data_IF_306109924536
#
_entry.id   IF_306109924536
#
_cell.length_a   1.000
_cell.length_b   1.000
_cell.length_c   1.000
_cell.angle_alpha   90.00
_cell.angle_beta   90.00
_cell.angle_gamma   90.00
#
_symmetry.space_group_name_H-M   'P 1'
#
loop_
_entity.id
_entity.type
_entity.pdbx_description
1 polymer ?
#
# COMPACT_ATOMS: atom_id res chain seq x y z
N UNK A 1 23.72 11.67 4.96
CA UNK A 1 22.37 12.70 4.36
C UNK A 1 20.91 11.85 4.66
N UNK A 2 20.38 12.83 6.05
CA UNK A 2 19.00 12.74 5.89
C UNK A 2 17.91 12.51 4.52
N UNK A 3 17.99 11.05 4.40
CA UNK A 3 16.91 10.89 2.95
C UNK A 3 15.53 11.86 3.22
N UNK A 4 15.39 13.15 3.12
CA UNK A 4 14.43 14.15 2.75
C UNK A 4 13.02 13.36 1.95
N UNK A 5 13.27 12.18 1.50
CA UNK A 5 12.16 11.85 0.41
C UNK A 5 11.25 10.75 1.40
N UNK A 6 10.09 10.96 0.44
CA UNK A 6 9.25 10.27 0.96
C UNK A 6 8.46 9.40 -0.24
N UNK A 7 8.37 7.94 -0.05
CA UNK A 7 8.53 6.86 -1.56
C UNK A 7 7.05 6.37 -1.68
N UNK A 8 6.61 6.91 -2.52
CA UNK A 8 5.10 6.73 -3.21
C UNK A 8 5.26 5.14 -3.58
N UNK A 9 4.03 4.42 -2.62
CA UNK A 9 3.78 3.74 -2.98
C UNK A 9 2.47 2.86 -4.11
N UNK A 10 2.56 2.75 -5.48
CA UNK A 10 0.64 2.61 -5.63
C UNK A 10 0.34 1.40 -5.46
N UNK A 11 -0.63 1.05 -5.22
CA UNK A 11 -1.22 0.05 -5.10
C UNK A 11 -2.73 -0.02 -5.82
N UNK A 12 -3.29 0.92 -6.48
CA UNK A 12 -4.29 0.68 -7.60
C UNK A 12 -4.15 -0.48 -8.08
N UNK A 13 -3.38 -1.60 -8.93
CA UNK A 13 -3.56 -2.65 -9.32
C UNK A 13 -3.81 -3.95 -8.63
N UNK A 14 -3.30 -3.58 -7.18
CA UNK A 14 -3.81 -4.86 -5.87
C UNK A 14 -5.14 -4.49 -5.56
N UNK A 15 -5.08 -3.42 -4.74
CA UNK A 15 -6.06 -3.06 -3.56
C UNK A 15 -7.34 -2.22 -4.23
N UNK A 16 -6.44 -1.51 -4.74
CA UNK A 16 -7.85 -0.81 -6.07
C UNK A 16 -8.82 -1.43 -6.38
N UNK A 17 -8.37 -2.61 -7.08
CA UNK A 17 -8.62 -3.53 -7.74
C UNK A 17 -10.35 -4.29 -6.84
N UNK A 18 -9.10 -4.42 -5.85
CA UNK A 18 -10.72 -5.29 -4.81
C UNK A 18 -12.19 -4.36 -4.61
N UNK A 19 -11.95 -3.12 -5.14
CA UNK A 19 -13.06 -2.32 -4.88
C UNK A 19 -14.15 -3.38 -5.62
N UNK A 20 -15.55 -3.00 -4.94
CA UNK A 20 -16.54 -3.67 -5.55
C UNK A 20 -17.00 -3.34 -7.22
N UNK A 21 -17.16 -4.40 -7.96
CA UNK A 21 -17.65 -4.16 -9.34
C UNK A 21 -16.23 -4.11 -10.50
N UNK A 22 -15.28 -3.82 -9.50
CA UNK A 22 -13.53 -3.68 -10.24
C UNK A 22 -13.37 -5.06 -11.12
N UNK A 23 -12.77 -4.79 -12.23
CA UNK A 23 -11.84 -5.84 -12.55
C UNK A 23 -10.99 -5.91 -14.13
N UNK A 24 -9.78 -5.78 -13.76
CA UNK A 24 -8.82 -5.16 -15.17
C UNK A 24 -8.23 -6.23 -16.02
N UNK A 25 -8.07 -6.40 -17.19
CA UNK A 25 -7.45 -7.06 -17.66
C UNK A 25 -6.06 -6.94 -17.56
N UNK A 26 -5.55 -7.92 -18.25
CA UNK A 26 -4.01 -7.87 -18.61
C UNK A 26 -3.54 -6.77 -19.11
N UNK A 27 -3.91 -6.00 -20.16
CA UNK A 27 -3.86 -5.03 -20.95
C UNK A 27 -4.40 -4.14 -19.90
N UNK A 28 -5.14 -3.60 -19.43
CA UNK A 28 -5.68 -2.40 -18.98
C UNK A 28 -4.58 -2.26 -17.71
N UNK A 29 -4.22 -3.80 -16.95
CA UNK A 29 -3.39 -3.45 -15.62
C UNK A 29 -1.94 -2.73 -16.57
N UNK A 30 -1.77 -3.15 -17.90
CA UNK A 30 -0.15 -2.77 -18.40
C UNK A 30 -0.05 -1.42 -18.51
N UNK A 31 -1.47 -0.86 -19.64
CA UNK A 31 -1.59 0.66 -19.44
C UNK A 31 -1.53 1.10 -17.96
N UNK A 32 -2.33 0.86 -17.50
CA UNK A 32 -2.06 1.76 -15.89
C UNK A 32 -1.12 1.60 -15.43
N UNK A 33 -0.05 0.63 -15.57
CA UNK A 33 1.44 0.58 -14.61
C UNK A 33 2.30 1.22 -15.54
N UNK A 34 1.90 1.32 -17.00
CA UNK A 34 3.06 2.90 -17.46
C UNK A 34 2.17 4.10 -17.40
N UNK A 35 1.35 4.15 -16.92
CA UNK A 35 0.84 5.46 -16.91
C UNK A 35 1.64 5.79 -15.07
N UNK A 36 1.30 4.85 -14.60
CA UNK A 36 1.78 4.76 -13.21
C UNK A 36 3.50 5.17 -13.33
N UNK A 37 4.52 4.61 -14.26
CA UNK A 37 6.01 4.81 -14.32
C UNK A 37 5.85 5.85 -14.60
N UNK A 38 5.15 6.82 -15.61
CA UNK A 38 5.05 8.18 -16.21
C UNK A 38 5.10 9.23 -15.16
N UNK A 39 3.83 8.65 -14.01
CA UNK A 39 3.94 9.66 -12.94
C UNK A 39 4.98 9.62 -12.00
N UNK A 40 6.03 8.88 -11.84
CA UNK A 40 7.06 9.11 -11.50
C UNK A 40 6.48 8.30 -9.78
N UNK A 41 6.40 6.93 -9.95
CA UNK A 41 5.97 6.49 -8.51
C UNK A 41 7.07 5.87 -8.10
N UNK A 42 7.70 5.27 -6.66
CA UNK A 42 8.44 4.71 -6.43
C UNK A 42 8.35 3.09 -6.36
N UNK A 43 7.08 3.00 -6.49
CA UNK A 43 7.14 1.45 -6.13
C UNK A 43 5.17 1.12 -6.92
N UNK A 44 5.05 0.24 -7.58
CA UNK A 44 4.00 -0.42 -8.23
C UNK A 44 3.33 -1.69 -7.48
N UNK A 45 2.89 -2.09 -6.79
CA UNK A 45 2.14 -3.15 -6.38
C UNK A 45 1.66 -3.51 -7.67
N UNK A 46 1.91 -4.79 -8.08
CA UNK A 46 0.97 -5.07 -9.69
C UNK A 46 0.20 -5.67 -9.74
N UNK A 47 -0.27 -6.52 -8.71
CA UNK A 47 -1.24 -7.33 -8.06
C UNK A 47 -0.74 -8.22 -6.83
N UNK A 48 -1.26 -9.94 -6.72
CA UNK A 48 -1.33 -11.01 -5.82
C UNK A 48 -1.47 -11.78 -6.98
N UNK A 49 -0.16 -12.32 -7.08
CA UNK A 49 0.59 -13.66 -8.28
C UNK A 49 -0.46 -15.06 -7.58
N UNK A 50 -0.37 -15.19 -6.60
CA UNK A 50 -1.07 -16.66 -6.01
C UNK A 50 -2.52 -16.15 -6.08
N UNK A 51 -3.26 -15.24 -6.37
CA UNK A 51 -4.71 -15.12 -6.15
C UNK A 51 -5.46 -15.80 -7.39
N UNK A 52 -4.47 -15.61 -8.65
CA UNK A 52 -4.86 -16.23 -9.79
C UNK A 52 -4.03 -16.36 -10.80
N UNK A 53 -4.30 -17.34 -12.10
CA UNK A 53 -3.45 -17.34 -13.40
C UNK A 53 -3.58 -16.07 -14.00
N UNK A 54 -4.41 -15.20 -13.79
CA UNK A 54 -4.62 -13.91 -14.61
C UNK A 54 -3.39 -13.01 -13.80
N UNK A 55 -4.04 -12.87 -12.77
CA UNK A 55 -2.39 -12.13 -11.68
C UNK A 55 -1.10 -12.47 -11.76
N UNK A 56 -0.89 -13.49 -11.98
CA UNK A 56 0.10 -14.07 -12.44
C UNK A 56 0.79 -13.37 -13.84
N UNK A 57 0.21 -13.44 -14.76
CA UNK A 57 0.29 -12.78 -16.19
C UNK A 57 0.26 -11.73 -16.36
N UNK A 58 -0.84 -11.24 -15.41
CA UNK A 58 -0.46 -9.42 -15.37
C UNK A 58 0.79 -8.98 -14.69
N UNK A 59 1.10 -9.64 -13.42
CA UNK A 59 2.24 -9.37 -12.70
C UNK A 59 3.78 -9.45 -14.16
N UNK A 60 3.63 -10.69 -14.77
CA UNK A 60 5.23 -11.07 -15.59
C UNK A 60 4.88 -10.02 -16.52
N UNK A 61 3.51 -9.70 -17.22
CA UNK A 61 3.38 -8.81 -18.09
C UNK A 61 3.81 -7.43 -17.44
N UNK A 62 4.06 -6.99 -16.41
CA UNK A 62 4.07 -5.40 -16.19
C UNK A 62 6.24 -5.47 -16.04
N UNK A 63 6.13 -6.47 -15.37
CA UNK A 63 7.87 -6.88 -14.90
C UNK A 63 8.52 -6.40 -16.23
N UNK A 64 7.99 -6.79 -17.52
CA UNK A 64 8.86 -7.36 -18.45
C UNK A 64 8.37 -6.01 -19.21
N UNK A 65 7.83 -5.25 -19.14
CA UNK A 65 7.66 -3.89 -20.14
C UNK A 65 7.82 -2.83 -19.14
N UNK A 66 7.54 -2.68 -17.98
CA UNK A 66 8.06 -1.53 -17.23
C UNK A 66 9.23 -1.24 -16.17
N UNK A 67 9.90 -0.32 -15.92
CA UNK A 67 11.71 -0.54 -15.90
C UNK A 67 11.73 0.11 -14.63
N UNK A 68 11.26 1.21 -14.46
CA UNK A 68 11.84 2.31 -13.60
C UNK A 68 11.48 2.00 -12.12
N UNK A 69 9.71 1.84 -11.87
CA UNK A 69 9.72 1.77 -10.57
C UNK A 69 9.96 0.17 -9.85
N UNK A 70 9.72 0.26 -8.69
CA UNK A 70 10.07 -1.36 -8.03
C UNK A 70 8.60 -1.93 -8.17
N UNK A 71 9.15 -2.85 -8.64
CA UNK A 71 7.46 -4.03 -9.05
C UNK A 71 7.47 -5.06 -7.98
N UNK A 72 6.37 -4.80 -7.02
CA UNK A 72 5.91 -5.49 -5.81
C UNK A 72 4.60 -6.53 -5.86
N UNK A 73 4.58 -7.64 -5.67
CA UNK A 73 3.93 -8.17 -5.87
C UNK A 73 3.66 -8.91 -4.16
N UNK A 74 1.95 -8.91 -4.05
CA UNK A 74 1.71 -9.94 -2.63
C UNK A 74 2.04 -10.97 -2.47
N UNK A 75 2.32 -10.91 -1.43
CA UNK A 75 1.73 -12.89 -1.43
C UNK A 75 1.95 -12.57 0.37
N UNK A 76 1.03 -13.62 0.66
CA UNK A 76 0.53 -14.44 2.00
C UNK A 76 1.69 -15.29 3.02
N UNK A 77 1.56 -14.80 4.18
CA UNK A 77 3.18 -15.45 5.28
C UNK A 77 2.97 -17.18 4.83
N UNK A 78 3.01 -17.73 3.52
CA UNK A 78 2.94 -19.17 2.86
C UNK A 78 3.58 -19.62 1.92
N UNK A 79 4.55 -20.13 2.03
CA UNK A 79 5.55 -20.77 1.20
C UNK A 79 5.41 -20.64 -0.40
N UNK A 80 4.23 -21.13 -0.54
CA UNK A 80 4.34 -21.74 -2.05
C UNK A 80 3.59 -19.96 -2.75
N UNK A 81 3.37 -19.27 -1.81
CA UNK A 81 2.67 -17.76 -2.17
C UNK A 81 3.16 -16.85 -2.96
N UNK A 82 4.85 -17.38 -2.16
CA UNK A 82 6.44 -16.81 -2.03
C UNK A 82 6.89 -17.08 -3.00
N UNK A 83 6.54 -18.44 -3.54
CA UNK A 83 7.11 -18.88 -4.77
C UNK A 83 6.71 -18.78 -6.08
N UNK A 84 5.35 -18.25 -5.91
CA UNK A 84 4.59 -17.68 -7.34
C UNK A 84 4.91 -16.22 -7.26
N UNK A 85 4.79 -15.53 -6.03
CA UNK A 85 5.49 -13.94 -6.37
C UNK A 85 6.41 -13.59 -7.08
N UNK A 86 7.35 -14.57 -6.72
CA UNK A 86 9.09 -14.51 -7.19
C UNK A 86 8.63 -15.01 -8.33
N UNK A 87 7.96 -16.35 -9.00
CA UNK A 87 8.19 -16.53 -10.29
C UNK A 87 7.57 -15.67 -11.55
N UNK A 88 6.59 -14.81 -10.70
CA UNK A 88 6.10 -13.79 -11.72
C UNK A 88 6.85 -12.29 -11.59
N UNK A 89 7.70 -12.15 -10.95
CA UNK A 89 8.84 -10.94 -10.79
C UNK A 89 10.20 -11.19 -10.98
N UNK A 90 10.26 -12.29 -11.11
CA UNK A 90 12.07 -12.50 -11.32
C UNK A 90 12.51 -11.82 -12.53
N UNK A 91 12.01 -11.84 -13.56
CA UNK A 91 12.24 -10.58 -14.84
C UNK A 91 12.16 -9.47 -14.61
N UNK A 92 11.58 -8.94 -13.35
CA UNK A 92 11.74 -7.30 -12.85
C UNK A 92 13.39 -6.71 -12.43
N UNK A 93 13.67 -5.41 -13.07
CA UNK A 93 15.13 -4.60 -13.12
C UNK A 93 14.96 -5.00 -11.49
N UNK A 94 13.83 -4.03 -10.71
CA UNK A 94 14.19 -3.67 -9.34
C UNK A 94 12.41 -4.54 -8.76
N UNK A 95 12.75 -5.99 -8.52
CA UNK A 95 11.61 -6.61 -7.54
C UNK A 95 11.27 -6.18 -6.49
N UNK A 96 10.10 -6.40 -5.79
CA UNK A 96 10.25 -6.59 -4.05
C UNK A 96 9.29 -7.90 -3.79
N UNK A 97 9.05 -8.43 -3.29
CA UNK A 97 8.29 -9.45 -2.65
C UNK A 97 7.73 -8.94 -1.06
N UNK A 98 6.25 -8.52 -1.05
CA UNK A 98 5.10 -7.63 -0.23
C UNK A 98 4.88 -9.18 0.31
N UNK A 99 5.06 -9.07 1.89
CA UNK A 99 4.60 -10.39 2.70
C UNK A 99 3.69 -9.70 3.56
N UNK A 100 2.66 -10.42 4.05
CA UNK A 100 1.08 -10.34 5.11
C UNK A 100 1.24 -11.59 5.78
N UNK A 101 0.83 -10.96 7.30
CA UNK A 101 0.05 -11.75 8.04
C UNK A 101 -0.51 -11.08 9.04
N UNK A 102 -1.72 -11.45 8.93
CA UNK A 102 -2.78 -10.99 10.21
C UNK A 102 -2.01 -11.16 11.97
N UNK A 103 -2.46 -9.82 12.78
CA UNK A 103 -1.64 -9.98 13.89
C UNK A 103 -3.10 -9.58 15.00
N UNK A 104 -3.90 -8.98 14.69
CA UNK A 104 -4.68 -8.76 16.33
C UNK A 104 -5.44 -9.65 16.48
N UNK A 105 -5.25 -9.47 18.02
CA UNK A 105 -6.15 -10.55 18.96
C UNK A 105 -7.16 -11.22 17.66
N UNK A 106 -8.03 -10.66 17.42
CA UNK A 106 -9.39 -10.73 16.16
C UNK A 106 -9.41 -11.95 15.33
N UNK A 107 -8.07 -11.16 14.36
CA UNK A 107 -7.56 -11.51 13.30
C UNK A 107 -6.59 -13.10 13.82
N UNK A 108 -6.15 -13.30 14.67
CA UNK A 108 -5.45 -14.63 15.24
C UNK A 108 -6.49 -15.60 16.00
N UNK A 109 -7.49 -15.41 16.10
CA UNK A 109 -8.68 -16.51 17.16
C UNK A 109 -9.72 -17.31 16.04
N UNK A 110 -9.99 -15.95 15.18
CA UNK A 110 -11.21 -15.52 14.27
C UNK A 110 -10.89 -16.48 13.29
N UNK A 111 -9.78 -16.21 12.07
CA UNK A 111 -9.41 -16.29 10.85
C UNK A 111 -8.14 -17.13 11.36
N UNK A 112 -7.22 -17.14 11.57
CA UNK A 112 -5.82 -17.81 11.24
C UNK A 112 -5.82 -19.06 12.41
N UNK A 113 -6.85 -19.31 13.48
CA UNK A 113 -6.95 -20.14 14.62
C UNK A 113 -5.22 -20.29 15.06
N UNK A 114 -4.53 -19.29 15.46
CA UNK A 114 -3.30 -19.41 16.21
C UNK A 114 -3.05 -18.59 16.75
N UNK A 115 -2.00 -19.23 18.01
CA UNK A 115 -1.13 -18.35 18.22
C UNK A 115 -0.24 -17.29 17.92
N UNK A 116 -0.04 -16.09 18.88
CA UNK A 116 0.72 -15.10 18.25
C UNK A 116 2.45 -15.47 18.12
N UNK A 117 2.46 -16.36 18.58
CA UNK A 117 3.88 -17.44 18.81
C UNK A 117 4.07 -18.12 17.27
N UNK A 118 2.89 -18.42 17.23
CA UNK A 118 2.78 -19.26 15.71
C UNK A 118 3.30 -18.05 14.28
N UNK A 119 2.10 -17.52 14.93
CA UNK A 119 2.24 -16.77 13.71
C UNK A 119 3.53 -15.68 13.32
N UNK A 120 4.26 -15.00 14.50
CA UNK A 120 5.73 -14.84 15.06
C UNK A 120 7.04 -15.67 13.84
N UNK A 121 5.95 -16.71 14.09
CA UNK A 121 7.16 -18.24 13.55
C UNK A 121 7.06 -18.17 12.03
N UNK A 122 5.77 -17.67 11.65
CA UNK A 122 5.26 -17.88 10.26
C UNK A 122 5.67 -16.54 9.23
N UNK A 123 5.76 -15.32 10.67
CA UNK A 123 6.41 -14.16 9.59
C UNK A 123 7.55 -14.17 9.45
N UNK A 124 8.62 -14.46 10.23
CA UNK A 124 9.83 -14.98 9.93
C UNK A 124 10.47 -15.73 9.26
N UNK A 125 9.69 -16.91 8.79
CA UNK A 125 10.13 -18.08 7.83
C UNK A 125 9.85 -17.54 6.49
N UNK A 126 8.71 -16.21 6.61
CA UNK A 126 8.35 -15.89 5.46
C UNK A 126 8.86 -14.95 4.53
N UNK A 127 9.68 -13.87 5.85
CA UNK A 127 10.67 -13.03 5.29
C UNK A 127 11.90 -13.67 4.94
N UNK A 128 12.37 -14.64 5.45
CA UNK A 128 13.43 -15.47 5.51
C UNK A 128 13.34 -15.95 4.07
N UNK A 129 12.03 -16.68 3.39
CA UNK A 129 12.20 -17.36 2.26
C UNK A 129 11.72 -16.07 0.87
N UNK A 130 11.14 -15.29 1.11
CA UNK A 130 11.48 -13.97 0.54
C UNK A 130 12.81 -13.46 -0.09
N UNK A 131 13.65 -13.53 1.21
CA UNK A 131 15.20 -12.97 1.35
C UNK A 131 16.05 -13.65 0.48
N UNK A 132 15.85 -14.93 0.31
CA UNK A 132 16.63 -15.94 -0.97
C UNK A 132 16.15 -15.53 -2.30
N UNK A 133 15.03 -14.67 -2.35
CA UNK A 133 14.88 -14.51 -3.42
C UNK A 133 15.49 -13.20 -4.55
N UNK A 134 15.08 -12.10 -3.81
CA UNK A 134 15.46 -10.90 -3.61
C UNK A 134 15.67 -9.85 -2.66
N UNK A 135 16.63 -9.06 -2.90
CA UNK A 135 17.35 -8.67 -1.56
C UNK A 135 15.87 -7.18 -1.08
N UNK A 136 14.98 -6.70 -1.30
CA UNK A 136 14.02 -5.78 -1.26
C UNK A 136 12.31 -6.65 -0.90
N UNK A 137 12.87 -6.75 0.38
CA UNK A 137 11.77 -7.40 0.96
C UNK A 137 10.96 -6.69 1.91
N UNK A 138 9.02 -6.37 1.96
CA UNK A 138 8.34 -5.47 2.95
C UNK A 138 7.47 -6.89 3.27
N UNK A 139 7.10 -6.32 4.87
CA UNK A 139 6.14 -6.94 5.35
C UNK A 139 5.33 -5.80 5.77
N UNK A 140 3.95 -6.86 6.20
CA UNK A 140 3.20 -6.25 6.45
C UNK A 140 2.23 -6.83 7.53
N UNK A 141 2.52 -6.28 8.92
CA UNK A 141 1.63 -6.81 10.39
C UNK A 141 -0.07 -6.61 10.13
N UNK A 142 -0.73 -7.36 9.52
CA UNK A 142 -2.31 -6.75 8.84
C UNK A 142 -2.80 -6.40 10.42
N UNK A 143 -3.61 -5.62 10.45
CA UNK A 143 -4.20 -5.07 11.39
C UNK A 143 -3.75 -4.41 12.41
N UNK A 144 -2.15 -3.80 12.60
CA UNK A 144 -1.54 -3.59 12.93
C UNK A 144 -1.85 -2.34 13.96
N UNK A 145 -3.38 -1.32 13.90
CA UNK A 145 -3.57 -0.48 14.31
C UNK A 145 -4.67 -1.39 15.39
N UNK A 146 -5.14 -2.24 15.46
CA UNK A 146 -5.79 -2.86 16.51
C UNK A 146 -4.74 -3.83 16.90
N UNK A 147 -3.58 -4.41 16.75
CA UNK A 147 -2.80 -5.36 17.18
C UNK A 147 -2.01 -4.81 18.71
N UNK A 148 -1.87 -5.61 19.90
CA UNK A 148 -1.31 -5.47 20.76
C UNK A 148 -0.16 -4.75 20.29
N UNK A 149 0.34 -3.52 21.01
CA UNK A 149 1.88 -3.26 21.13
C UNK A 149 3.24 -3.63 21.39
N UNK A 150 3.36 -4.57 22.50
CA UNK A 150 4.70 -5.30 22.87
C UNK A 150 4.52 -6.01 21.98
N UNK A 151 3.45 -7.02 21.23
CA UNK A 151 3.29 -8.22 20.60
C UNK A 151 3.70 -7.71 19.26
N UNK A 152 3.59 -6.29 18.92
CA UNK A 152 3.70 -5.50 17.46
C UNK A 152 5.40 -5.02 17.34
N UNK A 153 5.80 -4.55 18.57
CA UNK A 153 6.81 -4.35 18.45
C UNK A 153 8.27 -5.92 18.53
N UNK A 154 7.83 -6.55 18.80
CA UNK A 154 8.62 -7.91 18.92
C UNK A 154 8.31 -8.67 17.15
N UNK A 155 6.75 -8.59 16.48
CA UNK A 155 6.80 -8.79 15.25
C UNK A 155 7.58 -7.91 14.71
N UNK A 156 7.83 -6.87 14.45
CA UNK A 156 8.56 -6.35 13.84
C UNK A 156 9.82 -5.97 13.54
N UNK A 157 10.52 -6.30 15.12
CA UNK A 157 11.77 -6.53 15.38
C UNK A 157 12.56 -7.91 14.73
N UNK A 158 11.52 -8.93 15.01
CA UNK A 158 11.85 -10.23 14.52
C UNK A 158 12.02 -10.47 12.81
N UNK A 159 10.88 -9.55 12.19
CA UNK A 159 10.62 -9.54 10.65
C UNK A 159 11.80 -8.83 9.88
N UNK A 160 12.33 -7.09 11.22
CA UNK A 160 13.79 -6.76 9.92
C UNK A 160 14.69 -7.87 10.32
N UNK A 161 15.22 -8.34 11.64
CA UNK A 161 16.06 -9.35 12.17
C UNK A 161 16.29 -10.38 10.65
N UNK A 162 15.03 -10.97 9.91
CA UNK A 162 15.01 -12.20 9.23
C UNK A 162 15.08 -11.33 7.77
N UNK A 163 15.32 -10.20 7.92
CA UNK A 163 15.38 -9.32 6.55
C UNK A 163 14.69 -8.26 5.52
N UNK A 164 13.50 -8.09 6.31
CA UNK A 164 12.89 -7.50 5.74
C UNK A 164 13.49 -5.95 5.80
N UNK A 165 13.24 -5.22 4.19
CA UNK A 165 13.54 -4.02 4.63
C UNK A 165 12.96 -3.20 4.15
N UNK A 166 11.37 -3.41 4.38
CA UNK A 166 10.66 -2.40 4.67
C UNK A 166 9.36 -2.75 5.97
N UNK A 167 8.87 -2.12 6.83
CA UNK A 167 7.96 -2.60 7.69
C UNK A 167 6.32 -1.70 7.19
N UNK A 168 5.43 -2.59 6.54
CA UNK A 168 4.44 -0.96 6.54
C UNK A 168 3.31 -1.87 8.02
N UNK A 169 2.73 -0.28 8.22
CA UNK A 169 1.88 -0.73 9.44
C UNK A 169 0.70 0.21 9.08
N UNK A 170 -0.01 -1.11 8.62
CA UNK A 170 -1.42 -0.73 8.01
C UNK A 170 -3.01 -0.48 9.09
N UNK A 171 -3.31 0.51 8.96
CA UNK A 171 -5.03 0.85 9.18
C UNK A 171 -5.93 0.29 8.56
N UNK A 172 -5.99 -0.84 8.68
CA UNK A 172 -6.77 -2.13 7.94
C UNK A 172 -8.44 -1.69 8.21
N UNK A 173 -8.77 -1.32 9.00
CA UNK A 173 -10.25 -1.00 9.07
C UNK A 173 -10.73 0.27 9.21
N UNK A 174 -9.59 1.49 8.73
CA UNK A 174 -9.84 2.90 8.48
C UNK A 174 -10.41 3.35 9.73
N UNK A 175 -10.04 3.08 10.82
CA UNK A 175 -10.60 3.39 11.98
C UNK A 175 -10.07 4.46 12.79
N UNK A 176 -8.47 4.82 12.40
CA UNK A 176 -7.69 5.57 13.28
C UNK A 176 -8.06 6.79 13.10
N UNK A 177 -7.87 7.92 14.10
CA UNK A 177 -7.58 9.23 13.83
C UNK A 177 -6.14 9.84 13.53
N UNK A 178 -5.97 10.97 13.15
CA UNK A 178 -4.21 11.38 12.85
C UNK A 178 -3.62 11.50 13.87
N UNK A 179 -4.39 12.15 14.96
CA UNK A 179 -3.30 11.93 16.66
C UNK A 179 -3.05 10.80 17.04
N UNK A 180 -3.91 9.64 17.19
CA UNK A 180 -4.04 8.50 17.64
C UNK A 180 -2.85 7.61 16.62
N UNK A 181 -3.09 7.39 15.31
CA UNK A 181 -2.26 6.98 14.06
C UNK A 181 -1.09 7.49 14.26
N UNK A 182 -0.40 8.71 14.22
CA UNK A 182 0.67 9.17 14.70
C UNK A 182 1.39 8.99 15.55
N UNK A 183 0.74 9.04 17.26
CA UNK A 183 1.75 8.44 18.32
C UNK A 183 2.13 6.73 17.94
N UNK A 184 0.83 5.83 17.41
CA UNK A 184 1.49 4.79 17.13
C UNK A 184 2.57 4.73 16.23
N UNK A 185 3.11 5.42 15.68
CA UNK A 185 3.89 5.44 14.26
C UNK A 185 5.05 6.00 15.61
N UNK A 186 5.18 6.82 16.09
CA UNK A 186 6.65 7.50 17.29
C UNK A 186 6.65 6.40 17.91
N UNK A 187 5.61 5.49 19.16
CA UNK A 187 5.67 4.34 19.73
C UNK A 187 6.67 3.42 18.85
N UNK A 188 6.05 2.79 17.81
CA UNK A 188 7.27 1.69 17.10
C UNK A 188 8.84 2.32 16.87
N UNK A 189 8.53 3.62 16.34
CA UNK A 189 10.08 4.05 16.08
C UNK A 189 10.76 3.82 17.96
N UNK A 190 10.26 4.60 18.58
CA UNK A 190 10.63 4.34 19.71
C UNK A 190 11.04 3.04 20.71
N UNK A 191 10.36 2.07 20.35
CA UNK A 191 10.42 0.97 21.25
C UNK A 191 10.94 -0.28 20.27
N UNK A 192 11.04 -0.37 19.50
CA UNK A 192 11.34 -1.58 17.94
C UNK A 192 13.34 -1.27 17.81
N UNK A 193 13.92 -2.08 18.52
CA UNK A 193 15.24 -1.61 18.69
C UNK A 193 16.19 -1.72 17.56
N UNK A 194 15.61 -1.74 16.11
CA UNK A 194 15.87 -2.29 15.06
C UNK A 194 15.88 -1.85 13.55
N UNK A 195 14.72 -0.66 14.29
CA UNK A 195 13.40 -0.22 13.16
C UNK A 195 14.31 0.67 11.97
N UNK A 196 15.42 1.28 12.58
CA UNK A 196 16.35 2.47 12.04
C UNK A 196 16.80 1.40 10.48
N UNK A 197 16.91 -0.26 10.55
CA UNK A 197 17.40 -0.67 9.41
C UNK A 197 16.18 -1.08 8.26
N UNK A 198 15.11 -0.35 8.47
CA UNK A 198 14.09 -0.69 7.69
C UNK A 198 13.56 0.61 7.10
N UNK A 199 12.95 0.66 6.20
CA UNK A 199 12.14 1.67 5.47
C UNK A 199 10.50 1.65 6.69
N UNK A 200 10.28 2.81 6.80
CA UNK A 200 8.77 2.90 8.10
C UNK A 200 7.68 3.18 6.66
N UNK A 201 6.97 2.20 6.50
CA UNK A 201 5.76 2.49 5.76
C UNK A 201 4.49 2.54 6.58
N UNK A 202 3.25 3.06 5.79
CA UNK A 202 2.09 3.10 6.13
C UNK A 202 1.50 3.14 4.87
N UNK A 203 -0.07 2.26 5.36
CA UNK A 203 -1.35 1.71 4.70
C UNK A 203 -2.28 1.98 5.34
N UNK A 204 -3.46 3.33 4.92
CA UNK A 204 -4.52 4.01 5.29
C UNK A 204 -5.76 3.70 4.71
N UNK A 205 -6.30 3.07 5.37
CA UNK A 205 -8.02 2.65 4.44
C UNK A 205 -8.59 4.13 4.93
N UNK A 206 -9.92 4.55 4.41
CA UNK A 206 -10.59 5.30 4.65
C UNK A 206 -12.21 5.07 5.13
N UNK A 207 -12.65 4.07 5.65
CA UNK A 207 -13.74 3.86 6.48
C UNK A 207 -14.32 5.28 7.22
N UNK A 208 -13.42 6.19 7.67
CA UNK A 208 -13.67 7.21 8.45
C UNK A 208 -13.17 9.05 7.78
N UNK A 209 -12.46 8.37 6.55
CA UNK A 209 -12.47 9.28 5.50
C UNK A 209 -11.09 10.32 6.14
N UNK A 210 -9.98 9.44 6.93
CA UNK A 210 -8.85 10.48 7.54
C UNK A 210 -7.65 9.09 6.63
N UNK A 211 -7.95 8.72 5.92
CA UNK A 211 -6.45 7.37 5.35
C UNK A 211 -5.25 8.95 4.92
N UNK A 212 -5.71 10.02 4.17
CA UNK A 212 -5.08 10.47 3.52
C UNK A 212 -4.35 11.48 4.98
N UNK A 213 -4.92 11.96 5.48
CA UNK A 213 -4.48 12.82 6.74
C UNK A 213 -4.19 11.79 7.70
N UNK A 214 -4.09 10.62 8.08
CA UNK A 214 -3.62 9.70 8.85
C UNK A 214 -2.48 9.29 8.15
N UNK A 215 -2.30 9.33 6.81
CA UNK A 215 -1.00 8.91 5.95
C UNK A 215 0.21 10.14 6.50
N UNK A 216 -0.39 11.38 5.98
CA UNK A 216 0.43 12.49 6.51
C UNK A 216 1.01 12.27 7.71
N UNK A 217 -0.26 12.48 8.71
CA UNK A 217 0.25 12.27 10.36
C UNK A 217 1.78 11.34 10.68
N UNK A 218 1.79 10.11 9.95
CA UNK A 218 2.67 8.90 9.85
C UNK A 218 3.80 9.59 9.13
N UNK A 219 3.77 10.40 8.01
CA UNK A 219 4.64 11.46 8.01
C UNK A 219 5.55 11.98 8.82
N UNK A 220 4.71 13.19 9.24
CA UNK A 220 5.05 13.59 10.21
C UNK A 220 6.14 12.95 11.71
N UNK A 221 5.63 11.81 11.73
CA UNK A 221 5.82 10.72 13.01
C UNK A 221 7.27 10.38 12.37
N UNK A 222 7.73 9.88 11.26
CA UNK A 222 8.97 9.25 10.24
C UNK A 222 8.85 8.51 9.44
N UNK A 223 7.63 8.24 8.95
CA UNK A 223 7.08 7.40 8.04
C UNK A 223 7.67 8.16 6.74
N UNK A 224 8.58 7.14 5.72
CA UNK A 224 9.06 7.61 4.49
C UNK A 224 8.51 6.70 3.34
N UNK A 225 7.65 6.33 3.25
CA UNK A 225 6.61 5.60 2.67
C UNK A 225 5.46 5.39 2.68
N UNK A 226 4.61 6.22 1.96
CA UNK A 226 3.20 5.66 2.02
C UNK A 226 2.34 5.16 0.88
N UNK A 227 2.00 3.80 1.29
CA UNK A 227 0.98 3.40 -0.07
C UNK A 227 -0.54 3.69 -0.10
N UNK A 228 -1.14 3.30 -1.20
CA UNK A 228 -2.35 4.23 -1.57
C UNK A 228 -2.43 4.31 -2.95
N UNK A 229 -4.03 4.40 -3.29
CA UNK A 229 -4.30 4.02 -4.84
C UNK A 229 -4.35 5.41 -5.10
N UNK A 230 -4.93 5.11 -6.91
CA UNK A 230 -5.14 7.00 -7.90
C UNK A 230 -6.47 6.77 -7.11
N UNK A 231 -7.40 7.95 -7.28
CA UNK A 231 -8.28 8.38 -6.69
C UNK A 231 -9.21 7.75 -5.31
N UNK A 232 -8.05 7.25 -4.74
CA UNK A 232 -8.43 6.33 -3.25
C UNK A 232 -9.35 5.89 -3.39
N UNK A 233 -9.24 4.92 -4.92
CA UNK A 233 -10.02 3.53 -4.68
C UNK A 233 -9.58 2.48 -3.65
N UNK A 234 -9.55 1.32 -3.37
CA UNK A 234 -9.67 0.29 -2.62
C UNK A 234 -10.94 -0.46 -2.05
N UNK A 235 -10.69 -1.58 -1.09
CA UNK A 235 -11.77 -2.00 0.19
C UNK A 235 -12.63 -1.06 0.52
N UNK A 236 -13.87 -1.57 0.56
CA UNK A 236 -15.19 -0.56 1.33
C UNK A 236 -14.78 0.69 0.41
N UNK A 237 -14.37 1.82 1.72
CA UNK A 237 -14.25 3.28 1.34
C UNK A 237 -13.50 3.78 1.05
N UNK A 238 -12.50 2.68 0.24
CA UNK A 238 -11.02 3.00 -0.25
C UNK A 238 -9.77 3.22 0.57
N UNK A 239 -8.74 3.79 0.07
CA UNK A 239 -7.72 3.55 0.69
C UNK A 239 -7.41 5.55 0.75
N UNK A 240 -6.07 5.78 0.86
CA UNK A 240 -5.66 7.43 0.70
C UNK A 240 -5.79 7.50 -0.91
N UNK A 241 -6.11 8.53 -0.86
CA UNK A 241 -5.70 9.17 -2.21
C UNK A 241 -4.81 9.52 -2.40
N UNK A 242 -3.73 9.02 -3.52
CA UNK A 242 -2.24 9.37 -3.72
C UNK A 242 -1.82 10.94 -4.48
N UNK A 243 -3.29 11.07 -4.94
CA UNK A 243 -3.34 12.38 -4.98
C UNK A 243 -2.95 13.66 -3.85
N UNK A 244 -4.25 13.14 -3.02
CA UNK A 244 -4.11 13.93 -1.75
C UNK A 244 -2.81 13.94 -0.82
N UNK A 245 -2.04 13.02 -0.50
CA UNK A 245 -0.89 12.41 0.01
C UNK A 245 0.49 13.07 -0.76
N UNK A 246 0.82 13.42 -1.88
CA UNK A 246 1.62 13.34 -3.18
C UNK A 246 1.34 15.25 -2.51
N UNK A 247 0.22 16.18 -2.91
CA UNK A 247 0.00 17.20 -3.49
C UNK A 247 0.34 18.09 -2.08
N UNK A 248 -0.04 17.32 -0.88
CA UNK A 248 -0.18 17.98 0.59
C UNK A 248 1.75 18.16 0.68
N UNK A 249 2.63 16.92 0.57
CA UNK A 249 4.10 16.61 0.48
C UNK A 249 4.61 18.18 -0.25
N UNK A 250 4.26 17.68 -1.32
CA UNK A 250 4.39 19.22 -2.63
C UNK A 250 4.52 20.17 -2.03
N UNK A 251 3.26 20.52 -1.55
CA UNK A 251 2.37 21.84 -1.56
C UNK A 251 3.08 22.54 -0.40
N UNK A 252 3.32 21.59 0.76
CA UNK A 252 3.96 21.88 1.91
C UNK A 252 5.34 21.61 1.82
N UNK A 253 5.94 21.77 0.97
CA UNK A 253 7.45 21.43 1.70
C UNK A 253 8.09 22.59 2.61
N UNK A 254 8.07 23.90 2.47
CA UNK A 254 7.96 24.68 3.82
C UNK A 254 7.81 23.92 5.20
N UNK A 255 6.87 22.89 5.26
CA UNK A 255 6.66 22.28 6.89
C UNK A 255 7.00 21.55 6.62
N UNK A 256 7.30 20.30 5.56
CA UNK A 256 8.05 18.95 6.14
C UNK A 256 8.89 19.06 5.69
N UNK A 257 9.80 19.85 4.98
CA UNK A 257 10.46 19.48 4.56
C UNK A 257 11.44 18.12 3.96
N UNK A 258 10.10 17.89 3.55
CA UNK A 258 10.45 16.46 2.71
C UNK A 258 9.57 16.92 1.09
N UNK A 259 10.41 15.84 0.36
CA UNK A 259 9.77 15.79 -1.11
C UNK A 259 9.10 14.54 -1.47
N UNK A 260 8.70 14.42 -2.75
CA UNK A 260 8.45 13.01 -3.36
C UNK A 260 9.14 13.08 -4.84
N UNK A 261 8.70 12.13 -5.77
CA UNK A 261 9.85 11.72 -6.95
C UNK A 261 8.77 11.95 -8.46
N UNK A 262 7.38 12.49 -7.46
CA UNK A 262 6.34 12.52 -8.28
C UNK A 262 6.06 13.88 -9.32
N UNK A 263 6.07 13.13 -10.61
CA UNK A 263 5.72 14.14 -11.91
C UNK A 263 3.82 15.08 -11.23
N UNK A 264 4.01 15.91 -10.77
CA UNK A 264 2.96 16.72 -10.34
C UNK A 264 2.14 16.96 -11.40
N UNK A 265 2.39 16.95 -12.63
CA UNK A 265 1.82 17.37 -14.10
C UNK A 265 1.03 16.08 -14.56
N UNK A 266 1.32 14.98 -14.28
CA UNK A 266 0.98 13.85 -14.37
C UNK A 266 -0.06 13.29 -13.82
N UNK A 267 -0.67 13.74 -12.44
CA UNK A 267 -1.32 13.75 -11.42
C UNK A 267 -2.81 13.20 -12.29
N UNK A 268 -3.39 14.55 -12.92
CA UNK A 268 -4.68 15.11 -13.60
C UNK A 268 -5.00 13.37 -14.85
N UNK A 269 -3.64 13.19 -15.53
CA UNK A 269 -3.62 12.33 -16.79
C UNK A 269 -3.77 10.79 -15.89
N UNK A 270 -3.17 10.69 -15.10
CA UNK A 270 -2.92 9.43 -14.49
C UNK A 270 -4.74 9.07 -13.31
N UNK A 271 -5.41 10.16 -12.95
CA UNK A 271 -6.49 9.93 -12.46
C UNK A 271 -7.98 9.75 -13.46
N UNK A 272 -7.48 10.27 -14.63
CA UNK A 272 -8.27 10.09 -15.60
C UNK A 272 -8.34 9.03 -16.59
N UNK A 273 -7.25 8.39 -16.41
CA UNK A 273 -6.83 7.06 -16.81
C UNK A 273 -7.39 5.91 -16.26
N UNK A 274 -7.42 5.99 -14.92
CA UNK A 274 -7.77 5.03 -14.02
C UNK A 274 -9.51 5.34 -14.28
N UNK A 275 -10.16 6.62 -14.30
CA UNK A 275 -11.87 6.35 -13.73
C UNK A 275 -11.95 6.56 -15.50
N UNK A 276 -11.25 6.58 -16.67
CA UNK A 276 -12.13 6.36 -17.77
C UNK A 276 -12.00 4.63 -17.93
N UNK A 277 -10.77 3.93 -17.34
CA UNK A 277 -10.50 2.29 -17.47
C UNK A 277 -11.62 1.62 -17.04
N UNK A 278 -12.04 2.22 -15.28
CA UNK A 278 -12.88 1.80 -14.66
C UNK A 278 -14.51 1.83 -14.85
N UNK A 279 -14.87 2.91 -15.31
CA UNK A 279 -15.89 3.73 -15.96
C UNK A 279 -16.68 3.87 -14.82
N UNK A 280 -15.80 4.99 -13.92
CA UNK A 280 -16.24 5.16 -12.75
C UNK A 280 -17.09 6.19 -13.14
N UNK A 281 -17.09 7.18 -13.99
CA UNK A 281 -17.41 8.41 -14.05
C UNK A 281 -19.58 7.92 -14.70
N UNK A 282 -19.51 6.67 -15.02
CA UNK A 282 -20.83 6.32 -15.64
C UNK A 282 -21.25 5.77 -14.31
N UNK A 283 -20.52 5.37 -13.42
CA UNK A 283 -21.10 4.74 -12.22
C UNK A 283 -21.41 5.14 -11.32
N UNK A 284 -20.38 6.56 -11.20
CA UNK A 284 -20.61 8.03 -9.98
C UNK A 284 -21.60 9.04 -10.01
N UNK A 285 -21.85 9.17 -11.72
CA UNK A 285 -22.98 10.19 -12.50
C UNK A 285 -24.04 9.18 -12.89
N UNK A 286 -24.86 9.17 -11.45
CA UNK A 286 -26.32 8.85 -11.63
C UNK A 286 -27.31 10.27 -12.04
N UNK A 287 -26.20 11.76 -12.24
CA UNK A 287 -26.86 12.66 -12.39
C UNK A 287 -26.58 13.09 -13.65
N UNK A 288 -27.81 12.81 -13.91
CA UNK A 288 -28.04 13.71 -15.43
C UNK A 288 -28.43 15.44 -15.17
N UNK A 289 -28.57 16.24 -15.89
CA UNK A 289 -27.82 17.61 -16.04
C UNK A 289 -28.88 17.86 -14.73
N UNK A 290 -30.40 17.57 -14.39
CA UNK A 290 -31.47 17.65 -13.59
C UNK A 290 -31.60 17.58 -12.51
N UNK A 291 -30.32 16.62 -11.69
CA UNK A 291 -30.15 16.38 -10.44
C UNK A 291 -28.97 17.58 -9.62
N UNK A 292 -28.25 18.10 -10.38
CA UNK A 292 -27.22 18.80 -10.20
C UNK A 292 -27.73 20.20 -9.66
N UNK A 293 -29.06 20.24 -10.20
CA UNK A 293 -29.73 21.62 -9.63
C UNK A 293 -30.70 21.51 -8.65
N UNK A 294 -30.90 19.80 -8.04
CA UNK A 294 -31.65 19.62 -6.84
C UNK A 294 -30.64 19.64 -5.63
N UNK A 295 -28.99 19.24 -6.05
CA UNK A 295 -27.99 19.30 -4.91
C UNK A 295 -27.81 20.96 -4.95
N UNK A 296 -28.05 22.07 -5.62
CA UNK A 296 -27.73 23.09 -5.21
C UNK A 296 -28.81 23.46 -4.40
N UNK A 297 -29.98 23.14 -4.32
CA UNK A 297 -31.14 23.12 -3.88
C UNK A 297 -31.16 22.77 -2.14
N UNK A 298 -30.78 21.97 -2.16
CA UNK A 298 -30.39 21.40 -0.75
C UNK A 298 -29.37 21.60 0.19
N UNK A 299 -28.38 22.79 -0.38
CA UNK A 299 -26.99 23.47 0.40
C UNK A 299 -27.61 24.84 0.47
N UNK A 300 -28.43 25.21 -0.08
CA UNK A 300 -29.43 26.73 0.27
C UNK A 300 -30.26 26.91 1.80
#
# INVERSE_FOLDING_TARGET
>A
MANNKVLIFDTTLRDGEQSAGIGLTVEEKLVVAKQLERLGVDIIEAGFAASSPGDHEAITTITNEVKTPIIASLARCVESDIDVAWDALKKAERPRIHTFISSSDVHLMDILNKDPEQVLTMAVKSVERAKKYCDDVEFSPMDATRTDLEYLYRLIEATITAGATTINVPDTVGYTIPSEFRQRIELIKNNVPNIDKAILSVHCHNDLGNAAANSIAAVEAGARQVEGCINGLGERAGNASLEEVIMTIHTREDVFGLTTNVDTTQIYPTSRLVSDILSLIHISEPTRLGMISYAVFCLK
#
